data_IF_268098030658
#
_entry.id   IF_268098030658
#
_cell.length_a   1.000
_cell.length_b   1.000
_cell.length_c   1.000
_cell.angle_alpha   90.00
_cell.angle_beta   90.00
_cell.angle_gamma   90.00
#
_symmetry.space_group_name_H-M   'P 1'
#
loop_
_entity.id
_entity.type
_entity.pdbx_description
1 polymer ?
#
# COMPACT_ATOMS: atom_id res chain seq x y z
N UNK A 1 1.12 6.18 18.82
CA UNK A 1 2.34 5.79 18.55
C UNK A 1 3.09 5.70 17.37
N UNK A 2 2.55 4.67 16.64
CA UNK A 2 2.59 4.05 15.40
C UNK A 2 2.20 5.12 14.31
N UNK A 3 1.64 5.25 14.52
CA UNK A 3 0.25 6.25 13.40
C UNK A 3 1.12 7.37 12.69
N UNK A 4 2.19 8.39 12.80
CA UNK A 4 2.53 9.30 12.54
C UNK A 4 4.12 9.47 12.17
N UNK A 5 4.88 8.60 12.79
CA UNK A 5 6.33 8.69 13.02
C UNK A 5 6.65 8.57 11.51
N UNK A 6 6.17 7.60 10.51
CA UNK A 6 6.77 6.38 9.26
C UNK A 6 6.24 7.42 8.22
N UNK A 7 4.88 8.03 8.06
CA UNK A 7 4.68 8.37 6.83
C UNK A 7 5.61 8.73 6.04
N UNK A 8 6.72 9.60 6.12
CA UNK A 8 7.73 9.83 5.33
C UNK A 8 8.48 9.08 5.29
N UNK A 9 9.16 7.62 6.16
CA UNK A 9 9.76 6.71 5.47
C UNK A 9 8.97 6.13 5.03
N UNK A 10 7.47 5.51 4.52
CA UNK A 10 7.08 4.57 3.80
C UNK A 10 7.50 5.86 2.39
N UNK A 11 7.02 6.53 2.31
CA UNK A 11 6.85 7.23 1.05
C UNK A 11 8.42 7.67 0.54
N UNK A 12 9.12 7.70 1.11
CA UNK A 12 10.17 7.50 0.33
C UNK A 12 11.09 6.00 0.16
N UNK A 13 10.44 5.11 1.11
CA UNK A 13 10.89 3.89 0.82
C UNK A 13 10.17 3.42 -1.16
N UNK A 14 8.76 4.06 -0.95
CA UNK A 14 8.45 3.60 -2.34
C UNK A 14 9.23 4.58 -3.45
N UNK A 15 9.24 6.05 -3.36
CA UNK A 15 10.11 6.07 -4.35
C UNK A 15 11.47 5.63 -4.34
N UNK A 16 12.06 5.10 -3.76
CA UNK A 16 13.41 4.39 -3.95
C UNK A 16 13.28 2.97 -5.05
N UNK A 17 11.83 2.37 -4.93
CA UNK A 17 11.86 1.19 -5.59
C UNK A 17 11.15 1.46 -7.57
N UNK A 18 11.23 3.00 -7.69
CA UNK A 18 11.24 2.84 -9.38
C UNK A 18 10.07 2.30 -9.25
N UNK A 19 9.06 2.17 -8.91
CA UNK A 19 7.32 1.86 -9.28
C UNK A 19 7.03 2.38 -10.50
N UNK A 20 7.06 1.00 -11.79
CA UNK A 20 6.31 1.75 -12.88
C UNK A 20 4.76 1.63 -12.94
N UNK A 21 3.54 2.66 -14.07
CA UNK A 21 2.38 2.55 -13.75
C UNK A 21 2.13 1.04 -13.40
N UNK A 22 2.05 -0.18 -14.31
CA UNK A 22 2.09 -1.18 -14.57
C UNK A 22 2.23 -2.58 -13.80
N UNK A 23 3.11 -2.44 -12.72
CA UNK A 23 3.78 -3.56 -11.90
C UNK A 23 2.74 -3.80 -10.93
N UNK A 24 3.12 -4.95 -10.67
CA UNK A 24 2.46 -5.45 -8.99
C UNK A 24 3.74 -5.23 -8.04
N UNK A 25 2.96 -4.67 -6.81
CA UNK A 25 3.83 -4.16 -6.18
C UNK A 25 3.64 -5.01 -4.81
N UNK A 26 4.10 -5.93 -3.91
CA UNK A 26 4.26 -6.61 -3.03
C UNK A 26 4.57 -5.95 -1.82
N UNK A 27 4.04 -5.50 -0.33
CA UNK A 27 4.39 -4.53 0.64
C UNK A 27 4.09 -5.89 2.15
N UNK A 28 5.37 -6.30 2.35
CA UNK A 28 5.35 -7.11 3.36
C UNK A 28 5.27 -6.67 5.16
N UNK A 29 4.70 -6.88 5.67
CA UNK A 29 4.18 -5.85 6.79
C UNK A 29 3.90 -4.51 6.65
N UNK A 30 2.50 -4.27 6.25
CA UNK A 30 1.82 -3.13 5.36
C UNK A 30 1.51 -2.36 6.70
N UNK A 31 1.30 -3.01 7.94
CA UNK A 31 0.81 -2.20 9.40
C UNK A 31 -0.51 -1.58 8.84
N UNK A 32 -0.63 0.10 8.86
CA UNK A 32 -1.50 0.57 9.04
C UNK A 32 -1.85 1.11 7.25
N UNK A 33 -0.80 0.60 6.50
CA UNK A 33 -0.93 0.71 4.79
C UNK A 33 -0.41 1.83 4.50
N UNK A 34 0.08 2.74 5.13
CA UNK A 34 0.55 3.71 4.49
C UNK A 34 1.59 3.70 3.26
N UNK A 35 2.50 2.86 3.15
CA UNK A 35 3.36 2.19 2.21
C UNK A 35 2.18 1.87 1.07
N UNK A 36 1.52 1.10 1.32
CA UNK A 36 0.31 0.71 0.18
C UNK A 36 -0.24 2.02 -0.13
N UNK A 37 -0.65 2.86 0.74
CA UNK A 37 -1.05 4.13 0.10
C UNK A 37 -0.12 5.31 -1.35
N UNK A 38 0.89 5.19 -0.61
CA UNK A 38 1.99 5.84 -1.13
C UNK A 38 1.94 5.34 -2.77
N UNK A 39 2.41 4.00 -2.52
CA UNK A 39 2.57 2.92 -3.92
C UNK A 39 1.64 2.98 -4.79
N UNK A 40 0.09 2.97 -4.09
CA UNK A 40 -0.85 2.91 -5.17
C UNK A 40 -1.07 4.53 -6.23
N UNK A 41 -0.69 5.45 -5.22
CA UNK A 41 -0.76 6.90 -6.26
C UNK A 41 0.29 6.40 -7.69
N UNK A 42 1.38 5.64 -7.92
CA UNK A 42 2.52 5.73 -8.58
C UNK A 42 1.81 4.65 -9.91
N UNK A 43 0.93 3.18 -9.09
CA UNK A 43 0.43 2.66 -9.99
C UNK A 43 -0.96 2.84 -10.89
N UNK A 44 -0.87 4.10 -12.21
CA UNK A 44 -1.43 4.28 -12.71
C UNK A 44 -2.04 4.13 -14.29
N UNK A 45 -1.31 2.87 -14.29
CA UNK A 45 -1.72 2.08 -15.65
C UNK A 45 -3.05 1.07 -15.43
N UNK A 46 -3.65 0.20 -16.17
CA UNK A 46 -4.84 -0.87 -15.77
C UNK A 46 -4.41 -1.48 -15.09
N UNK A 47 -2.79 -2.89 -15.88
CA UNK A 47 -2.56 -4.04 -15.19
C UNK A 47 -1.51 -3.47 -13.86
N UNK A 48 -1.93 -2.10 -13.25
CA UNK A 48 -0.88 -1.95 -12.05
C UNK A 48 -1.84 -2.43 -10.33
N UNK A 49 -1.19 -3.07 -9.85
CA UNK A 49 -1.90 -3.99 -8.49
C UNK A 49 -0.77 -4.05 -7.17
N UNK A 50 -1.82 -4.20 -6.19
CA UNK A 50 -0.51 -3.67 -5.19
C UNK A 50 -1.47 -5.09 -4.37
N UNK A 51 -0.68 -5.97 -3.55
CA UNK A 51 -0.74 -6.99 -2.48
C UNK A 51 -0.06 -6.39 -0.99
N UNK A 52 -0.84 -6.91 -0.28
CA UNK A 52 -0.56 -6.46 1.04
C UNK A 52 -0.30 -7.78 1.77
N UNK A 53 0.83 -7.91 2.52
CA UNK A 53 0.55 -8.99 3.33
C UNK A 53 0.99 -8.64 5.08
N UNK A 54 0.28 -8.41 5.75
CA UNK A 54 0.54 -8.45 7.37
C UNK A 54 -0.17 -9.49 8.02
N UNK A 55 0.47 -9.89 9.85
CA UNK A 55 0.23 -10.86 10.47
C UNK A 55 -0.87 -10.05 11.10
N UNK A 56 -1.03 -9.23 11.75
CA UNK A 56 -2.10 -8.40 12.27
C UNK A 56 -3.79 -8.50 11.54
N UNK A 57 -4.59 -8.74 12.15
CA UNK A 57 -5.87 -8.90 11.97
C UNK A 57 -6.37 -7.40 11.89
N UNK A 58 -5.78 -6.51 13.49
CA UNK A 58 -6.14 -5.39 13.28
C UNK A 58 -5.52 -4.29 12.23
N UNK A 59 -4.45 -4.39 11.72
CA UNK A 59 -3.53 -4.10 10.61
C UNK A 59 -4.27 -4.22 9.09
N UNK A 60 -4.79 -5.51 9.13
CA UNK A 60 -5.74 -5.74 7.59
C UNK A 60 -6.76 -4.64 8.23
N UNK A 61 -7.55 -4.63 9.09
CA UNK A 61 -9.01 -3.36 9.14
C UNK A 61 -8.29 -2.02 9.50
N UNK A 62 -7.36 -1.61 9.33
CA UNK A 62 -6.61 -0.41 9.72
C UNK A 62 -6.65 -0.23 7.86
N UNK A 63 -5.69 -0.82 7.31
CA UNK A 63 -5.30 -0.73 5.73
C UNK A 63 -6.64 -0.70 5.07
N UNK A 64 -7.26 -1.92 5.16
CA UNK A 64 -8.68 -2.07 4.41
C UNK A 64 -9.44 -0.53 4.06
N UNK A 65 -9.59 -0.38 5.28
CA UNK A 65 -10.15 0.90 5.32
C UNK A 65 -9.50 2.37 4.65
N UNK A 66 -7.99 2.50 4.72
CA UNK A 66 -7.28 3.04 3.98
C UNK A 66 -7.56 2.88 2.64
N UNK A 67 -7.40 1.92 2.21
CA UNK A 67 -7.26 1.19 1.08
C UNK A 67 -9.06 0.67 0.42
N UNK A 68 -10.09 1.32 0.91
CA UNK A 68 -11.15 0.95 0.38
C UNK A 68 -11.49 0.98 -1.29
N UNK A 69 -10.84 2.15 -1.54
CA UNK A 69 -11.00 2.79 -2.81
C UNK A 69 -10.29 1.81 -4.06
N UNK A 70 -9.48 1.44 -3.77
CA UNK A 70 -8.17 0.36 -4.53
C UNK A 70 -8.63 -1.35 -4.51
N UNK A 71 -9.15 -1.26 -3.47
CA UNK A 71 -9.89 -2.79 -3.33
C UNK A 71 -11.00 -2.60 -3.75
N UNK A 72 -11.83 -1.99 -3.78
CA UNK A 72 -13.01 -1.73 -4.73
C UNK A 72 -13.18 -1.90 -6.01
N UNK A 73 -11.98 -1.82 -6.89
CA UNK A 73 -11.42 -0.99 -7.62
C UNK A 73 -10.74 -2.52 -8.29
N UNK A 74 -10.97 -3.17 -7.71
CA UNK A 74 -9.87 -4.66 -7.80
C UNK A 74 -8.28 -4.25 -8.04
N UNK A 75 -7.25 -2.99 -7.50
CA UNK A 75 -6.33 -2.25 -7.40
C UNK A 75 -5.64 -3.32 -6.20
N UNK A 76 -5.91 -3.67 -5.37
CA UNK A 76 -5.49 -3.78 -4.28
C UNK A 76 -6.28 -4.93 -3.67
N UNK A 77 -5.52 -6.06 -2.77
CA UNK A 77 -5.69 -7.20 -2.10
C UNK A 77 -4.66 -6.82 -0.83
N UNK A 78 -5.20 -7.06 0.28
CA UNK A 78 -5.07 -7.24 1.85
C UNK A 78 -5.30 -8.21 2.42
#
# INVERSE_FOLDING_TARGET
FFKWHNKILEENAVKLCNIQPNDTVLELGHGPGLGLQAASQLLTGPEGKLIGVDYSQYMHEMASKRMKEQISRGKAVL
#
